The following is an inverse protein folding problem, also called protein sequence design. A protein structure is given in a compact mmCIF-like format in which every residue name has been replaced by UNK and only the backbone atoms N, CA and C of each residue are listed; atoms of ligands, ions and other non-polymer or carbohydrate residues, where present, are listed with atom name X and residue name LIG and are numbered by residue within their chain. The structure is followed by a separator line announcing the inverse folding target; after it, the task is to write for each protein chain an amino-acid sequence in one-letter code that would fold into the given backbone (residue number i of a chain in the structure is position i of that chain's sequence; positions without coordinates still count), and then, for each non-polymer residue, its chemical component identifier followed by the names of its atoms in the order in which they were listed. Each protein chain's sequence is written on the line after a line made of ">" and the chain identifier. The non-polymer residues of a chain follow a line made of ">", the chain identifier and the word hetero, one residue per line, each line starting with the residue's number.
data_IF_261104194824
#
_entry.id   IF_261104194824
#
_cell.length_a   1.000
_cell.length_b   1.000
_cell.length_c   1.000
_cell.angle_alpha   90.00
_cell.angle_beta   90.00
_cell.angle_gamma   90.00
#
_symmetry.space_group_name_H-M   'P 1'
#
loop_
_entity.id
_entity.type
_entity.pdbx_description
1 polymer ?
#
# COMPACT_ATOMS: atom_id res chain seq x y z
N UNK A 1 -65.44 2.38 7.44
CA UNK A 1 -64.64 1.43 7.99
C UNK A 1 -64.17 1.15 6.96
N UNK A 2 -62.68 1.45 6.64
CA UNK A 2 -62.05 1.12 5.33
C UNK A 2 -61.52 -0.49 5.27
N UNK A 3 -61.95 -0.98 3.75
CA UNK A 3 -61.64 -2.36 3.82
C UNK A 3 -59.99 -2.78 3.88
N UNK A 4 -59.78 -4.01 4.21
CA UNK A 4 -58.40 -4.45 4.42
C UNK A 4 -57.87 -4.37 2.73
N UNK A 5 -58.29 -3.80 2.05
CA UNK A 5 -57.62 -3.69 0.71
C UNK A 5 -57.47 -2.13 0.46
N UNK A 6 -57.81 -1.14 1.14
CA UNK A 6 -57.96 -0.22 0.91
C UNK A 6 -56.99 0.38 2.16
N UNK A 7 -56.57 0.08 3.08
CA UNK A 7 -55.85 -0.17 4.39
C UNK A 7 -54.24 -0.12 3.34
N UNK A 8 -54.01 -1.48 2.61
CA UNK A 8 -52.48 -1.70 2.06
C UNK A 8 -52.44 -0.62 1.08
N UNK A 9 -53.78 -0.41 0.38
CA UNK A 9 -52.91 0.61 -0.68
C UNK A 9 -52.18 1.94 -0.23
N UNK A 10 -53.30 2.26 0.87
CA UNK A 10 -52.93 3.67 1.74
C UNK A 10 -51.63 3.65 2.38
N UNK A 11 -51.11 2.61 3.04
CA UNK A 11 -49.84 2.12 3.66
C UNK A 11 -48.52 2.23 2.38
N UNK A 12 -48.81 1.61 1.16
CA UNK A 12 -48.40 1.53 -0.22
C UNK A 12 -47.98 3.07 -0.37
N UNK A 13 -49.17 3.64 -0.64
CA UNK A 13 -48.76 5.15 -0.78
C UNK A 13 -47.86 6.05 -0.64
N UNK A 14 -48.15 5.85 0.91
CA UNK A 14 -46.85 6.63 2.50
C UNK A 14 -46.22 6.23 2.04
N UNK A 15 -45.86 5.00 1.89
CA UNK A 15 -44.27 4.35 1.67
C UNK A 15 -43.14 4.89 0.27
N UNK A 16 -44.39 5.28 -0.63
CA UNK A 16 -43.95 5.59 -1.81
C UNK A 16 -43.55 6.65 -1.40
N UNK A 17 -44.27 7.43 -0.90
CA UNK A 17 -44.15 8.91 -0.48
C UNK A 17 -42.70 9.02 0.71
N UNK A 18 -42.92 8.31 1.34
CA UNK A 18 -41.67 8.54 2.34
C UNK A 18 -40.16 8.50 1.25
N UNK A 19 -40.06 7.17 0.75
CA UNK A 19 -39.24 7.09 -0.49
C UNK A 19 -38.57 7.80 -1.34
N UNK A 20 -39.80 9.03 -1.79
CA UNK A 20 -39.51 10.16 -2.50
C UNK A 20 -38.72 11.37 -1.68
N UNK A 21 -39.43 11.66 -0.42
CA UNK A 21 -39.10 12.56 0.35
C UNK A 21 -37.71 12.29 0.76
N UNK A 22 -37.28 11.04 0.94
CA UNK A 22 -35.28 10.27 1.66
C UNK A 22 -34.80 11.27 0.30
N UNK A 23 -35.03 10.32 -0.82
CA UNK A 23 -34.79 10.71 -1.73
C UNK A 23 -33.96 11.89 -1.93
N UNK A 24 -34.98 12.83 -1.98
CA UNK A 24 -34.89 14.24 -2.40
C UNK A 24 -34.07 15.20 -1.10
N UNK A 25 -34.00 14.86 0.14
CA UNK A 25 -32.99 14.94 1.11
C UNK A 25 -31.73 14.99 0.75
N UNK A 26 -31.57 13.67 0.21
CA UNK A 26 -29.96 13.06 0.08
C UNK A 26 -29.74 14.52 -1.04
N UNK A 27 -30.20 14.33 -2.14
CA UNK A 27 -30.21 15.40 -3.19
C UNK A 27 -29.67 17.08 -2.99
N UNK A 28 -30.25 17.31 -1.89
CA UNK A 28 -30.68 18.71 -1.07
C UNK A 28 -28.82 18.90 -0.22
N UNK A 29 -28.19 18.16 -0.11
CA UNK A 29 -26.85 18.01 1.02
C UNK A 29 -25.71 18.34 0.19
N UNK A 30 -25.33 19.31 -1.13
CA UNK A 30 -24.46 19.75 -1.38
C UNK A 30 -24.92 20.66 -1.98
N UNK A 31 -24.57 21.42 -0.63
CA UNK A 31 -24.48 22.94 -1.26
C UNK A 31 -23.16 23.76 -1.59
N UNK A 32 -22.93 24.04 -2.58
CA UNK A 32 -21.66 24.48 -2.97
C UNK A 32 -21.51 25.59 -2.19
N UNK A 33 -20.12 25.66 -1.53
CA UNK A 33 -19.59 27.16 -0.83
C UNK A 33 -19.46 28.59 -1.61
N UNK A 34 -20.35 29.28 -1.67
CA UNK A 34 -19.98 30.74 -2.14
C UNK A 34 -18.62 31.02 -1.97
N UNK A 35 -18.44 31.32 -3.23
CA UNK A 35 -16.73 32.26 -3.45
C UNK A 35 -17.48 33.59 -2.73
N UNK A 36 -16.49 33.92 -2.05
CA UNK A 36 -16.70 35.81 -1.98
C UNK A 36 -15.63 36.29 -2.89
N UNK A 37 -16.39 37.07 -3.73
CA UNK A 37 -15.33 38.25 -4.35
C UNK A 37 -14.42 38.96 -3.39
N UNK A 38 -13.14 38.99 -3.60
CA UNK A 38 -12.03 39.78 -2.56
C UNK A 38 -11.67 40.83 -4.34
N UNK A 39 -11.37 41.63 -3.66
CA UNK A 39 -11.71 42.90 -4.78
C UNK A 39 -10.12 42.87 -5.48
N UNK A 40 -10.20 42.38 -7.10
CA UNK A 40 -9.05 42.65 -8.18
C UNK A 40 -8.66 44.28 -7.31
N UNK A 41 -7.14 43.76 -6.81
CA UNK A 41 -6.34 45.52 -6.96
C UNK A 41 -5.62 44.74 -8.15
N UNK A 42 -5.38 45.32 -9.35
CA UNK A 42 -4.63 45.77 -10.47
C UNK A 42 -3.21 45.94 -9.92
N UNK A 43 -2.40 44.67 -9.27
CA UNK A 43 -0.78 44.99 -9.45
C UNK A 43 -0.11 45.21 -10.34
N UNK A 44 0.93 46.22 -11.17
CA UNK A 44 1.17 45.97 -12.47
C UNK A 44 2.13 44.73 -12.13
N UNK A 45 1.94 44.28 -13.72
CA UNK A 45 3.33 43.51 -14.28
C UNK A 45 4.39 44.58 -14.37
N UNK A 46 5.04 44.20 -13.11
CA UNK A 46 6.58 44.67 -13.17
C UNK A 46 7.42 43.62 -13.77
N UNK A 47 7.94 44.10 -14.81
CA UNK A 47 9.12 42.72 -15.81
C UNK A 47 10.02 42.69 -14.47
N UNK A 48 10.00 41.81 -13.24
CA UNK A 48 11.19 41.38 -13.15
C UNK A 48 11.77 40.09 -13.84
N UNK A 49 12.41 40.35 -14.47
CA UNK A 49 13.62 39.49 -15.72
C UNK A 49 14.16 38.34 -14.50
N UNK A 50 13.50 37.68 -13.98
CA UNK A 50 14.42 35.97 -13.02
C UNK A 50 13.91 35.03 -13.92
N UNK A 51 14.73 34.98 -15.19
CA UNK A 51 15.02 34.12 -15.80
C UNK A 51 14.78 32.90 -15.00
N UNK A 52 13.59 31.72 -15.26
CA UNK A 52 13.12 30.66 -14.89
C UNK A 52 14.46 29.68 -15.01
N UNK A 53 14.97 29.41 -14.17
CA UNK A 53 16.13 28.60 -13.99
C UNK A 53 15.15 27.25 -14.48
N UNK A 54 15.76 27.02 -15.58
CA UNK A 54 14.99 25.74 -16.41
C UNK A 54 15.16 24.37 -15.35
N UNK A 55 13.52 24.14 -15.03
CA UNK A 55 13.44 22.77 -13.81
C UNK A 55 14.20 22.10 -13.45
N UNK A 56 15.18 21.64 -12.64
CA UNK A 56 16.18 21.45 -11.91
C UNK A 56 15.88 19.95 -12.40
N UNK A 57 16.50 19.46 -13.78
CA UNK A 57 16.32 17.99 -13.68
C UNK A 57 16.85 17.17 -12.33
N UNK A 58 15.75 16.91 -11.58
CA UNK A 58 15.90 15.74 -10.66
C UNK A 58 15.98 14.73 -11.80
N UNK A 59 17.42 13.55 -11.69
CA UNK A 59 16.89 12.66 -12.56
C UNK A 59 16.17 11.64 -11.76
N UNK A 60 15.18 11.75 -12.40
CA UNK A 60 14.14 10.19 -12.07
C UNK A 60 14.90 8.96 -12.15
N UNK A 61 15.93 8.51 -12.21
CA UNK A 61 16.94 6.97 -11.96
C UNK A 61 17.37 7.84 -10.43
N UNK A 62 17.87 8.75 -9.62
CA UNK A 62 18.38 8.52 -8.42
C UNK A 62 17.42 7.41 -7.25
N UNK A 63 17.40 6.63 -6.95
CA UNK A 63 16.87 5.95 -5.59
C UNK A 63 16.07 6.95 -4.87
N UNK A 64 14.92 7.38 -4.61
CA UNK A 64 14.50 7.98 -3.53
C UNK A 64 15.51 7.82 -2.15
N UNK A 65 15.89 9.12 -1.60
CA UNK A 65 16.88 9.18 -0.85
C UNK A 65 15.66 8.85 1.07
N UNK A 66 14.33 9.16 0.77
CA UNK A 66 13.61 9.24 1.39
C UNK A 66 13.00 7.05 1.75
N UNK A 67 13.10 7.00 2.87
CA UNK A 67 12.89 5.68 3.36
C UNK A 67 11.11 5.66 3.46
N UNK A 68 10.29 6.59 3.98
CA UNK A 68 9.01 6.64 4.05
C UNK A 68 8.55 7.66 2.96
N UNK A 69 7.89 7.30 2.14
CA UNK A 69 6.38 7.96 1.24
C UNK A 69 5.35 7.85 1.56
N UNK A 70 4.91 9.15 2.29
CA UNK A 70 3.48 9.68 2.25
C UNK A 70 3.09 8.13 3.22
N UNK A 71 2.41 9.16 4.35
CA UNK A 71 1.55 9.24 5.43
C UNK A 71 0.24 9.49 5.41
N UNK A 72 -0.63 8.91 4.14
CA UNK A 72 -1.47 8.79 3.54
C UNK A 72 -2.18 7.69 3.53
N UNK A 73 -3.11 7.67 2.70
CA UNK A 73 -4.01 6.84 2.91
C UNK A 73 -3.30 5.19 2.52
N UNK A 74 -2.26 5.47 2.45
CA UNK A 74 -1.60 3.83 1.86
C UNK A 74 -0.03 4.24 2.34
N UNK A 75 0.37 3.58 4.02
CA UNK A 75 1.59 3.55 4.03
C UNK A 75 2.47 2.83 3.22
N UNK A 76 3.75 3.28 2.71
CA UNK A 76 5.01 2.76 2.08
C UNK A 76 6.44 2.77 2.66
N UNK A 77 6.76 2.00 3.13
CA UNK A 77 8.29 1.98 3.35
C UNK A 77 9.18 1.01 1.98
N UNK A 78 10.28 1.72 2.19
CA UNK A 78 11.49 1.76 1.35
C UNK A 78 12.41 1.51 2.19
N UNK A 79 13.45 0.65 1.83
CA UNK A 79 14.67 0.50 2.10
C UNK A 79 15.58 0.18 0.73
N UNK A 80 16.83 0.43 1.07
CA UNK A 80 17.94 0.33 0.00
C UNK A 80 19.01 -0.63 0.15
N UNK A 81 19.05 -1.98 0.08
CA UNK A 81 20.25 -3.15 0.45
C UNK A 81 21.37 -2.56 -0.05
N UNK A 82 22.39 -3.39 0.25
CA UNK A 82 23.89 -3.21 -0.38
C UNK A 82 24.04 -3.69 -1.88
N UNK A 83 23.34 -4.76 -1.67
CA UNK A 83 23.67 -5.88 -2.74
C UNK A 83 22.49 -5.11 -4.33
N UNK A 84 22.14 -4.03 -3.99
CA UNK A 84 21.26 -3.55 -5.09
C UNK A 84 19.60 -3.55 -4.92
N UNK A 85 18.86 -2.87 -6.08
CA UNK A 85 17.56 -3.23 -6.10
C UNK A 85 16.91 -2.04 -4.84
N UNK A 86 15.71 -2.36 -4.35
CA UNK A 86 14.92 -2.28 -3.15
C UNK A 86 14.17 -2.99 -2.77
N UNK A 87 13.53 -3.07 -1.27
CA UNK A 87 12.95 -3.38 -0.68
C UNK A 87 11.55 -2.47 0.06
N UNK A 88 10.04 -3.06 -0.75
CA UNK A 88 9.20 -2.16 -0.14
C UNK A 88 8.02 -3.30 0.23
N UNK A 89 7.36 -2.29 1.09
CA UNK A 89 6.46 -3.08 1.55
C UNK A 89 5.14 -1.51 1.06
N UNK A 90 4.22 -2.14 1.54
CA UNK A 90 2.79 -1.65 0.94
C UNK A 90 1.85 -1.87 2.26
N UNK A 91 1.05 -0.81 2.51
CA UNK A 91 -0.21 -1.02 3.39
C UNK A 91 0.79 -1.27 4.89
N UNK A 92 1.17 -0.53 5.08
CA UNK A 92 2.02 -1.12 6.42
C UNK A 92 0.91 -0.41 7.79
N UNK A 93 1.06 -1.34 8.89
CA UNK A 93 0.12 -0.55 10.00
C UNK A 93 1.11 -0.29 10.90
N UNK A 94 -0.10 0.70 12.28
CA UNK A 94 1.09 1.19 13.63
C UNK A 94 1.42 0.30 14.07
N UNK A 95 1.16 -1.28 14.20
CA UNK A 95 2.27 -2.55 14.96
C UNK A 95 3.48 -2.13 13.89
N UNK A 96 3.23 -2.60 12.67
CA UNK A 96 4.49 -2.58 11.69
C UNK A 96 5.85 -1.63 11.84
N UNK A 97 5.08 -0.54 11.77
CA UNK A 97 5.79 0.75 12.40
C UNK A 97 6.78 0.96 13.52
N UNK A 98 5.98 0.43 14.61
CA UNK A 98 6.03 0.38 15.60
C UNK A 98 7.43 -0.77 16.07
N UNK A 99 7.55 -1.85 15.41
CA UNK A 99 8.18 -3.32 15.36
C UNK A 99 8.92 -2.73 14.81
N UNK A 100 9.29 -1.51 13.87
CA UNK A 100 10.54 -0.99 12.70
C UNK A 100 11.23 -0.32 13.30
N UNK A 101 10.42 0.21 14.89
CA UNK A 101 10.77 2.13 15.37
C UNK A 101 10.37 2.93 14.68
N UNK A 102 9.61 3.42 13.62
CA UNK A 102 9.64 3.91 13.03
C UNK A 102 8.57 4.71 13.36
N UNK A 103 8.31 6.07 13.14
CA UNK A 103 7.77 7.28 14.09
C UNK A 103 6.24 7.28 13.24
N UNK A 104 5.16 6.93 13.80
CA UNK A 104 3.93 7.28 13.29
C UNK A 104 3.14 8.28 12.36
N UNK A 105 3.63 9.66 12.83
CA UNK A 105 3.59 10.70 12.75
C UNK A 105 4.62 11.54 11.65
N UNK A 106 5.92 10.97 11.36
CA UNK A 106 6.89 11.49 10.60
C UNK A 106 6.30 11.51 9.26
N UNK A 107 6.20 12.06 8.33
CA UNK A 107 5.91 12.00 7.23
C UNK A 107 6.81 11.19 6.20
N UNK A 108 8.42 11.57 6.14
CA UNK A 108 9.46 11.54 5.78
C UNK A 108 10.39 11.16 6.69
N UNK A 109 11.03 10.36 6.45
CA UNK A 109 12.29 9.50 7.21
C UNK A 109 13.64 9.35 6.53
N UNK A 110 14.65 10.14 6.17
CA UNK A 110 15.89 9.89 4.97
C UNK A 110 16.13 7.81 5.17
N UNK A 111 16.57 7.84 4.49
CA UNK A 111 17.48 6.69 4.84
C UNK A 111 18.99 6.51 5.35
N UNK A 112 19.44 5.49 5.52
CA UNK A 112 20.54 5.22 6.26
C UNK A 112 21.80 6.20 5.69
N UNK A 113 22.96 6.75 5.92
CA UNK A 113 23.89 6.77 4.97
C UNK A 113 25.14 5.68 5.02
N UNK A 114 24.70 5.19 5.81
CA UNK A 114 25.84 3.90 6.70
C UNK A 114 24.87 2.66 6.00
N UNK A 115 25.94 2.13 4.12
CA UNK A 115 25.07 0.79 3.92
C UNK A 115 24.71 -0.68 5.16
N UNK A 116 25.99 -0.65 6.01
CA UNK A 116 25.49 -1.88 7.20
C UNK A 116 24.26 -1.50 8.25
N UNK A 117 23.92 -0.33 8.21
CA UNK A 117 22.13 0.09 9.18
C UNK A 117 21.50 -0.04 8.44
N UNK A 118 21.86 0.26 6.49
CA UNK A 118 20.56 0.52 6.01
C UNK A 118 20.04 -0.82 5.64
N UNK A 119 21.06 -1.71 5.40
CA UNK A 119 20.81 -3.26 5.55
C UNK A 119 20.44 -3.75 6.45
N UNK A 120 20.83 -3.59 7.88
CA UNK A 120 19.90 -4.22 9.11
C UNK A 120 18.47 -3.79 9.01
N UNK A 121 18.22 -2.13 9.01
CA UNK A 121 16.87 -2.14 8.49
C UNK A 121 16.06 -2.92 7.57
N UNK A 122 16.86 -3.00 6.36
CA UNK A 122 15.82 -4.01 5.25
C UNK A 122 15.97 -5.30 5.83
N UNK A 123 16.53 -6.20 6.33
CA UNK A 123 16.82 -7.30 6.96
C UNK A 123 15.40 -7.06 8.00
N UNK A 124 15.34 -5.62 8.72
CA UNK A 124 13.67 -5.79 9.64
C UNK A 124 12.54 -5.73 8.90
N UNK A 125 12.49 -5.06 7.65
CA UNK A 125 11.38 -4.46 6.94
C UNK A 125 10.98 -5.50 6.04
N UNK A 126 11.97 -6.87 5.80
CA UNK A 126 11.86 -8.18 5.54
C UNK A 126 11.01 -9.04 6.20
N UNK A 127 10.86 -8.85 7.05
CA UNK A 127 10.11 -9.17 8.40
C UNK A 127 8.35 -9.27 9.01
N UNK A 128 8.22 -7.78 7.58
CA UNK A 128 6.93 -7.51 7.84
C UNK A 128 6.21 -7.82 6.55
N UNK A 129 7.02 -8.38 5.53
CA UNK A 129 6.23 -9.55 4.54
C UNK A 129 6.92 -8.17 3.31
N UNK A 130 7.52 -7.77 3.22
CA UNK A 130 8.50 -6.85 2.36
C UNK A 130 8.95 -7.28 0.96
N UNK A 131 8.88 -6.79 -0.14
CA UNK A 131 9.13 -7.42 -1.59
C UNK A 131 10.31 -6.44 -2.19
N UNK A 132 11.28 -7.42 -2.54
CA UNK A 132 12.93 -6.63 -3.14
C UNK A 132 11.64 -6.41 -4.85
N UNK A 133 12.27 -5.31 -5.26
CA UNK A 133 12.60 -4.98 -6.96
C UNK A 133 13.25 -4.45 -7.14
N UNK A 134 13.87 -4.43 -8.84
CA UNK A 134 14.75 -4.82 -9.49
C UNK A 134 15.23 -2.68 -9.37
N UNK A 135 14.33 -2.52 -9.23
CA UNK A 135 14.19 -0.75 -9.47
C UNK A 135 12.97 -0.18 -8.97
N UNK A 136 12.98 1.04 -8.89
CA UNK A 136 12.17 1.95 -8.29
C UNK A 136 11.02 2.19 -9.59
N UNK A 137 11.51 2.23 -10.80
CA UNK A 137 10.84 2.81 -12.15
C UNK A 137 10.11 1.63 -12.44
N UNK A 138 10.32 0.16 -12.40
CA UNK A 138 9.68 -0.68 -12.35
C UNK A 138 8.34 -1.72 -11.58
N UNK A 139 8.70 -0.94 -9.81
CA UNK A 139 8.16 -1.05 -9.36
C UNK A 139 6.56 0.20 -9.55
N UNK A 140 7.47 1.18 -9.89
CA UNK A 140 6.30 2.54 -10.04
C UNK A 140 5.58 2.54 -11.33
N UNK A 141 5.60 2.10 -12.50
CA UNK A 141 5.27 1.49 -13.56
C UNK A 141 4.00 0.42 -12.94
N UNK A 142 4.19 -0.81 -12.36
CA UNK A 142 3.61 -1.75 -11.92
C UNK A 142 2.43 -1.98 -11.46
N UNK A 143 2.98 -1.27 -10.07
CA UNK A 143 2.11 -1.19 -8.78
C UNK A 143 1.68 0.07 -8.75
N UNK A 144 2.22 1.36 -9.06
CA UNK A 144 1.63 2.48 -9.07
C UNK A 144 0.72 3.44 -10.31
N UNK A 145 1.62 3.35 -10.97
CA UNK A 145 0.71 3.68 -11.97
C UNK A 145 -0.24 2.42 -13.02
N UNK A 146 0.04 1.14 -12.63
CA UNK A 146 -0.55 -0.01 -13.44
C UNK A 146 -0.37 0.12 -15.22
N UNK A 147 0.84 0.36 -15.16
CA UNK A 147 1.00 0.17 -16.79
C UNK A 147 2.13 -0.64 -17.02
N UNK A 148 2.46 -1.30 -16.28
CA UNK A 148 2.99 -2.95 -16.59
C UNK A 148 2.47 -3.79 -15.41
N UNK A 149 2.86 -4.99 -16.02
CA UNK A 149 1.68 -6.31 -15.99
C UNK A 149 2.93 -6.87 -14.60
N UNK A 150 2.42 -7.25 -13.21
CA UNK A 150 3.51 -8.06 -12.18
C UNK A 150 2.84 -9.28 -12.37
N UNK A 151 4.19 -10.11 -12.31
CA UNK A 151 4.10 -11.27 -12.02
C UNK A 151 3.27 -11.87 -11.05
N UNK A 152 3.05 -13.34 -11.19
CA UNK A 152 2.04 -13.96 -9.95
C UNK A 152 3.39 -13.78 -8.62
N UNK A 153 4.68 -13.61 -8.70
CA UNK A 153 5.44 -13.38 -7.35
C UNK A 153 5.02 -12.15 -6.92
N UNK A 154 4.96 -11.04 -7.22
CA UNK A 154 5.51 -9.92 -7.05
C UNK A 154 3.74 -8.80 -6.91
N UNK A 155 2.78 -10.21 -6.99
CA UNK A 155 1.47 -9.87 -6.59
C UNK A 155 1.27 -10.51 -5.36
N UNK A 156 2.01 -11.49 -4.94
CA UNK A 156 1.76 -12.65 -3.86
C UNK A 156 1.57 -11.47 -2.77
N UNK A 157 1.14 -11.27 -1.56
CA UNK A 157 0.92 -10.41 -0.59
C UNK A 157 1.37 -11.85 0.89
N UNK A 158 2.13 -11.47 1.78
CA UNK A 158 2.11 -11.76 2.96
C UNK A 158 2.41 -10.87 3.57
N UNK A 159 1.75 -11.90 5.01
CA UNK A 159 1.26 -10.72 5.98
C UNK A 159 1.87 -11.91 7.57
N UNK A 160 2.45 -11.34 8.12
CA UNK A 160 3.19 -11.84 9.02
C UNK A 160 3.19 -11.35 10.41
N UNK A 161 3.49 -12.57 11.50
CA UNK A 161 3.12 -11.83 12.76
C UNK A 161 4.24 -12.60 13.39
N UNK A 162 4.75 -12.39 14.45
CA UNK A 162 5.68 -12.53 15.95
C UNK A 162 5.63 -12.73 17.31
N UNK A 163 5.19 -13.49 17.48
CA UNK A 163 4.64 -13.66 19.00
C UNK A 163 5.97 -13.37 19.50
N UNK A 164 5.40 -13.15 20.97
CA UNK A 164 7.07 -12.74 21.95
C UNK A 164 7.54 -14.55 22.25
N UNK A 165 6.68 -15.41 22.04
CA UNK A 165 7.76 -16.66 22.42
C UNK A 165 7.95 -17.38 21.27
N UNK A 166 8.10 -16.43 20.70
CA UNK A 166 9.23 -17.22 19.29
C UNK A 166 7.57 -17.64 18.47
N UNK A 167 8.58 -18.34 16.84
CA UNK A 167 7.51 -18.77 15.74
C UNK A 167 7.36 -17.54 15.14
N UNK A 168 6.08 -17.80 14.12
CA UNK A 168 5.42 -17.05 12.77
C UNK A 168 4.51 -17.37 12.52
N UNK A 169 3.54 -16.25 12.67
CA UNK A 169 1.84 -16.60 11.98
C UNK A 169 2.13 -16.29 10.16
N UNK A 170 1.36 -16.91 9.56
CA UNK A 170 1.90 -16.42 7.93
C UNK A 170 0.79 -16.74 7.54
N UNK A 171 0.28 -15.73 7.02
CA UNK A 171 -0.67 -16.19 5.64
C UNK A 171 -0.24 -15.15 4.13
N UNK A 172 -0.17 -16.07 3.18
CA UNK A 172 0.35 -16.21 2.43
C UNK A 172 -1.27 -16.07 1.02
N UNK A 173 -1.72 -14.84 0.56
CA UNK A 173 -2.41 -14.94 -0.65
C UNK A 173 -1.55 -14.51 -1.93
N UNK A 174 -2.81 -14.42 -3.31
CA UNK A 174 -2.20 -14.27 -4.55
C UNK A 174 -1.98 -12.60 -4.88
N UNK A 175 -2.93 -12.14 -3.95
CA UNK A 175 -3.02 -10.38 -4.32
C UNK A 175 -3.76 -9.90 -3.18
N UNK A 176 -4.10 -8.41 -2.61
CA UNK A 176 -4.48 -7.91 -2.00
C UNK A 176 -6.05 -8.03 -1.90
N UNK A 177 -6.68 -8.33 -3.23
CA UNK A 177 -7.98 -8.79 -3.60
C UNK A 177 -8.70 -10.07 -2.84
N UNK A 178 -7.51 -11.10 -2.57
CA UNK A 178 -8.15 -12.27 -1.85
C UNK A 178 -7.31 -12.15 -0.79
N UNK A 179 -6.48 -11.39 0.06
CA UNK A 179 -6.56 -11.09 1.31
C UNK A 179 -7.49 -10.40 2.04
N UNK A 180 -7.77 -8.95 1.21
CA UNK A 180 -9.34 -8.89 1.76
C UNK A 180 -10.45 -9.23 1.92
N UNK A 181 -10.44 -10.42 1.06
CA UNK A 181 -11.95 -11.25 0.98
C UNK A 181 -11.74 -12.09 2.21
N UNK A 182 -10.60 -12.18 3.07
CA UNK A 182 -10.38 -13.05 4.35
C UNK A 182 -11.07 -11.86 5.47
N UNK A 183 -10.83 -10.41 5.10
CA UNK A 183 -10.93 -9.22 6.01
C UNK A 183 -9.63 -8.79 6.57
N UNK A 184 -9.81 -7.83 7.01
CA UNK A 184 -9.04 -6.65 7.43
C UNK A 184 -8.45 -6.00 9.03
N UNK A 185 -9.33 -7.47 9.61
CA UNK A 185 -9.08 -7.23 11.23
C UNK A 185 -7.55 -7.09 11.63
N UNK A 186 -6.69 -7.71 11.21
CA UNK A 186 -5.80 -7.70 11.61
C UNK A 186 -4.99 -6.49 11.28
N UNK A 187 -5.36 -5.00 10.96
CA UNK A 187 -4.91 -3.67 10.61
C UNK A 187 -5.41 -3.01 11.70
N UNK A 188 -6.26 -3.76 13.16
CA UNK A 188 -6.76 -3.08 14.06
C UNK A 188 -5.98 -3.51 15.12
N UNK A 189 -4.96 -4.04 15.09
CA UNK A 189 -4.46 -4.70 16.36
C UNK A 189 -3.50 -3.22 16.43
N UNK A 190 -3.11 -3.21 17.92
CA UNK A 190 -2.31 -2.17 18.68
C UNK A 190 -0.88 -3.00 18.86
N UNK A 191 -0.78 -4.00 19.10
CA UNK A 191 0.39 -4.90 19.30
C UNK A 191 0.56 -5.99 18.46
N UNK A 192 2.10 -6.43 18.46
CA UNK A 192 2.20 -7.78 17.35
C UNK A 192 1.28 -9.28 17.90
N UNK A 193 1.23 -9.42 19.28
CA UNK A 193 0.29 -9.90 20.01
C UNK A 193 -1.20 -10.12 19.09
N UNK A 194 -1.91 -8.70 19.52
CA UNK A 194 -3.25 -8.77 18.92
C UNK A 194 -2.98 -8.55 17.53
N UNK A 195 -2.01 -8.30 16.49
CA UNK A 195 -1.97 -8.76 15.34
C UNK A 195 -1.79 -10.74 15.02
N UNK A 196 -1.12 -11.48 16.22
CA UNK A 196 -0.92 -12.64 16.11
C UNK A 196 -2.38 -13.54 16.27
N UNK A 197 -3.03 -12.85 17.11
CA UNK A 197 -4.56 -13.38 17.23
C UNK A 197 -5.37 -13.07 16.07
N UNK A 198 -5.00 -11.82 15.75
CA UNK A 198 -5.98 -11.64 14.33
C UNK A 198 -5.63 -12.67 13.30
N UNK A 199 -4.21 -13.04 13.20
CA UNK A 199 -3.93 -14.05 11.97
C UNK A 199 -4.43 -14.84 12.11
N UNK A 200 -4.15 -15.46 13.40
CA UNK A 200 -4.94 -16.84 14.33
C UNK A 200 -6.49 -17.10 13.69
N UNK A 201 -7.36 -15.62 14.02
CA UNK A 201 -8.90 -15.83 13.43
C UNK A 201 -8.67 -16.13 12.32
N UNK A 202 -7.54 -15.35 11.54
CA UNK A 202 -8.15 -15.35 9.88
C UNK A 202 -7.34 -16.61 9.18
N UNK A 203 -7.60 -17.72 10.17
CA UNK A 203 -6.47 -19.40 9.81
C UNK A 203 -5.39 -18.64 9.29
N UNK A 204 -4.40 -18.25 9.61
CA UNK A 204 -3.00 -17.81 9.49
C UNK A 204 -2.64 -19.36 9.62
N UNK A 205 -1.22 -19.79 8.88
CA UNK A 205 -0.46 -21.11 9.25
C UNK A 205 0.51 -20.62 10.71
N UNK A 206 1.19 -21.21 11.38
CA UNK A 206 1.59 -20.99 12.78
C UNK A 206 3.34 -21.84 12.46
N UNK A 207 4.23 -21.55 12.42
CA UNK A 207 5.34 -21.95 12.44
C UNK A 207 5.59 -21.65 13.47
N UNK A 208 5.93 -22.93 14.25
CA UNK A 208 6.98 -23.12 15.74
C UNK A 208 8.53 -22.38 15.54
N UNK A 209 8.77 -23.22 13.95
CA UNK A 209 10.28 -23.03 13.97
C UNK A 209 10.09 -21.91 12.92
N UNK A 210 10.86 -20.92 12.93
CA UNK A 210 10.94 -20.14 11.25
C UNK A 210 11.48 -20.87 10.22
N UNK A 211 12.09 -22.08 10.14
CA UNK A 211 12.83 -22.98 9.25
C UNK A 211 12.26 -23.76 8.74
N UNK A 212 11.14 -24.05 9.30
CA UNK A 212 9.96 -25.11 8.73
C UNK A 212 9.03 -24.35 7.48
N UNK A 213 9.51 -22.90 7.65
CA UNK A 213 8.73 -22.15 6.64
C UNK A 213 9.43 -21.51 5.47
N UNK A 214 9.11 -22.36 4.53
CA UNK A 214 10.26 -22.33 3.09
C UNK A 214 10.22 -20.72 2.33
N UNK A 215 9.20 -19.78 2.61
CA UNK A 215 8.99 -18.58 2.61
C UNK A 215 9.24 -17.63 3.02
N UNK A 216 9.10 -17.95 4.43
CA UNK A 216 9.99 -16.76 5.14
C UNK A 216 11.61 -17.32 5.89
N UNK A 217 11.66 -18.56 5.50
CA UNK A 217 13.33 -18.71 5.59
C UNK A 217 13.80 -18.18 4.30
N UNK A 218 13.34 -18.01 3.19
CA UNK A 218 13.76 -17.27 2.10
C UNK A 218 13.90 -15.98 1.93
N UNK A 219 12.62 -15.34 2.39
CA UNK A 219 12.50 -13.67 2.99
C UNK A 219 13.66 -13.40 3.61
N UNK A 220 13.97 -14.19 4.67
CA UNK A 220 15.20 -13.93 5.76
C UNK A 220 16.33 -14.30 5.42
N UNK A 221 16.31 -15.18 4.87
CA UNK A 221 18.09 -15.62 3.99
C UNK A 221 19.05 -14.25 3.32
N UNK A 222 18.33 -13.35 2.37
CA UNK A 222 18.63 -12.37 2.09
C UNK A 222 18.01 -11.73 1.35
N UNK A 223 18.56 -10.02 0.73
CA UNK A 223 17.42 -8.95 0.56
C UNK A 223 16.86 -9.15 -1.20
N UNK A 224 17.12 -10.43 -1.44
CA UNK A 224 15.97 -11.05 -2.82
C UNK A 224 17.20 -11.12 -4.04
N UNK A 225 18.23 -12.11 -3.82
CA UNK A 225 19.12 -12.58 -4.70
C UNK A 225 18.45 -13.54 -5.61
N UNK A 226 17.05 -14.09 -4.89
CA UNK A 226 16.68 -15.32 -5.17
C UNK A 226 15.31 -15.11 -6.13
N UNK A 227 14.78 -13.88 -6.13
CA UNK A 227 14.11 -13.03 -6.48
C UNK A 227 14.31 -12.99 -8.02
N UNK A 228 15.84 -12.11 -8.03
CA UNK A 228 16.59 -11.30 -9.12
C UNK A 228 16.27 -12.71 -10.13
N UNK A 229 17.18 -14.23 -9.81
CA UNK A 229 17.33 -15.10 -10.41
C UNK A 229 16.23 -15.74 -11.29
N UNK A 230 14.80 -15.58 -10.26
CA UNK A 230 13.63 -16.22 -10.98
C UNK A 230 12.98 -15.51 -12.02
N UNK A 231 13.14 -14.04 -11.68
CA UNK A 231 12.74 -12.83 -12.50
C UNK A 231 13.45 -13.21 -14.42
N UNK A 232 14.87 -12.76 -13.91
CA UNK A 232 15.61 -13.53 -15.35
C UNK A 232 15.27 -14.61 -16.17
N UNK A 233 14.86 -15.85 -15.42
CA UNK A 233 14.39 -16.81 -16.20
C UNK A 233 12.89 -16.57 -16.59
N UNK A 234 12.16 -15.87 -16.20
CA UNK A 234 10.56 -15.14 -16.66
C UNK A 234 11.00 -14.27 -17.63
N UNK A 235 11.76 -13.72 -17.60
CA UNK A 235 11.89 -12.46 -18.76
C UNK A 235 12.50 -13.72 -20.21
N UNK A 236 13.14 -14.41 -20.06
CA UNK A 236 13.81 -15.55 -21.19
C UNK A 236 12.72 -16.42 -21.49
N UNK A 237 11.42 -16.50 -20.49
CA UNK A 237 10.69 -17.67 -20.88
C UNK A 237 9.52 -16.97 -21.51
N UNK A 238 9.49 -15.30 -21.88
CA UNK A 238 8.59 -15.09 -22.51
C UNK A 238 8.58 -14.97 -23.66
N UNK A 239 7.57 -15.63 -24.71
CA UNK A 239 6.97 -15.98 -25.99
C UNK A 239 7.47 -14.40 -26.47
N UNK A 240 8.30 -14.09 -27.85
CA UNK A 240 8.44 -12.85 -28.23
C UNK A 240 7.77 -12.26 -28.86
N UNK A 241 6.62 -12.50 -28.85
CA UNK A 241 4.89 -12.31 -29.45
C UNK A 241 4.84 -10.66 -29.07
N UNK A 242 5.03 -10.31 -27.71
CA UNK A 242 4.80 -8.82 -27.12
C UNK A 242 5.77 -7.52 -27.83
N UNK A 243 6.82 -8.22 -28.35
CA UNK A 243 7.12 -7.37 -28.95
C UNK A 243 6.78 -7.12 -30.42
N UNK A 244 5.95 -6.47 -30.64
CA UNK A 244 4.93 -5.66 -32.25
C UNK A 244 4.05 -5.24 -31.98
N UNK A 245 4.28 -3.70 -32.18
CA UNK A 245 3.67 -2.80 -32.60
C UNK A 245 3.38 -1.55 -30.95
N UNK A 246 4.62 -1.22 -31.47
CA UNK A 246 4.24 0.83 -31.05
C UNK A 246 5.39 1.28 -32.35
#
# INVERSE_FOLDING_TARGET
>A
MFSKIQRKAFLFITLIFALIGLISVFKSSTTPLAASPSPISTRQEDEDNTVFAPDVDIPFNEPPTSRVWGLGIWNKIFCYPSVGGFIVNKHITSVELDFLNISRFERTTPRSADPDEEDVFCRQLRRTGARWWDNYYAWDLAVVQKLAPMSAREREVLVLGWPEKGGVWVIREHDWGNLGSRGWFWTNAHTMEERCKALEMLAAVYYANIKDCELVKALLKGFGEHERESEQNYYHDRPADYFCEL
#
